data_IF_810027590602
#
_entry.id   IF_810027590602
#
_cell.length_a   1.000
_cell.length_b   1.000
_cell.length_c   1.000
_cell.angle_alpha   90.00
_cell.angle_beta   90.00
_cell.angle_gamma   90.00
#
_symmetry.space_group_name_H-M   'P 1'
#
loop_
_entity.id
_entity.type
_entity.pdbx_description
1 polymer ?
#
# COMPACT_ATOMS: atom_id res chain seq x y z
N UNK A 1 22.64 -25.18 -79.77
CA UNK A 1 22.93 -26.63 -79.70
C UNK A 1 23.34 -26.68 -78.39
N UNK A 2 23.03 -27.04 -76.51
CA UNK A 2 21.70 -27.85 -76.18
C UNK A 2 20.76 -26.93 -75.26
N UNK A 3 20.07 -27.00 -74.73
CA UNK A 3 18.87 -26.66 -74.06
C UNK A 3 18.82 -27.91 -72.36
N UNK A 4 18.72 -27.05 -71.91
CA UNK A 4 18.02 -27.27 -70.36
C UNK A 4 18.32 -28.90 -69.52
N UNK A 5 17.53 -28.53 -68.32
CA UNK A 5 17.28 -28.19 -67.06
C UNK A 5 17.53 -28.30 -65.94
N UNK A 6 17.61 -28.18 -64.78
CA UNK A 6 17.69 -28.06 -63.52
C UNK A 6 16.97 -27.18 -62.70
N UNK A 7 15.78 -27.25 -62.70
CA UNK A 7 15.11 -26.00 -61.93
C UNK A 7 14.76 -26.26 -60.52
N UNK A 8 14.32 -25.74 -59.81
CA UNK A 8 14.20 -25.92 -58.18
C UNK A 8 14.71 -25.57 -57.14
N UNK A 9 14.59 -24.85 -56.14
CA UNK A 9 13.78 -24.12 -55.54
C UNK A 9 13.68 -23.21 -54.32
N UNK A 10 13.63 -21.68 -53.89
CA UNK A 10 13.18 -21.31 -53.03
C UNK A 10 13.67 -20.61 -52.19
N UNK A 11 14.74 -19.61 -51.98
CA UNK A 11 14.05 -18.60 -51.71
C UNK A 11 13.25 -18.98 -50.07
N UNK A 12 13.85 -18.41 -49.29
CA UNK A 12 13.18 -17.23 -48.21
C UNK A 12 13.91 -16.98 -47.07
N UNK A 13 14.22 -15.75 -46.90
CA UNK A 13 15.09 -14.78 -45.93
C UNK A 13 14.61 -15.10 -44.24
N UNK A 14 15.11 -15.20 -43.19
CA UNK A 14 14.40 -14.45 -42.09
C UNK A 14 16.03 -13.94 -41.14
N UNK A 15 16.52 -12.66 -41.26
CA UNK A 15 17.21 -11.94 -40.30
C UNK A 15 16.38 -11.74 -39.33
N UNK A 16 17.02 -11.88 -38.50
CA UNK A 16 16.31 -11.13 -36.93
C UNK A 16 17.14 -10.73 -35.97
N UNK A 17 17.54 -9.12 -36.92
CA UNK A 17 18.35 -8.49 -35.71
C UNK A 17 17.93 -7.92 -34.22
N UNK A 18 18.65 -8.79 -33.85
CA UNK A 18 18.45 -8.54 -31.99
C UNK A 18 19.08 -7.10 -31.99
N UNK A 19 18.78 -5.82 -31.64
CA UNK A 19 19.00 -4.96 -30.77
C UNK A 19 18.19 -3.75 -30.17
N UNK A 20 18.43 -3.68 -28.99
CA UNK A 20 18.56 -3.09 -27.65
C UNK A 20 17.14 -2.46 -27.34
N UNK A 21 16.71 -2.63 -25.88
CA UNK A 21 15.66 -1.33 -25.31
C UNK A 21 15.75 -1.97 -23.85
N UNK A 22 16.88 -1.46 -22.99
CA UNK A 22 16.52 -1.31 -21.60
C UNK A 22 16.17 0.40 -21.28
N UNK A 23 14.55 -0.25 -20.46
CA UNK A 23 13.28 0.78 -20.46
C UNK A 23 13.13 0.30 -19.25
N UNK A 24 13.51 1.27 -18.11
CA UNK A 24 13.04 0.87 -16.91
C UNK A 24 11.08 1.39 -17.03
N UNK A 25 10.27 0.53 -16.44
CA UNK A 25 9.19 0.81 -15.93
C UNK A 25 8.68 -0.24 -15.18
N UNK A 26 8.64 -0.07 -13.55
CA UNK A 26 7.77 -0.69 -12.40
C UNK A 26 6.52 0.09 -12.65
N UNK A 27 5.66 -1.22 -13.37
CA UNK A 27 4.19 -1.24 -13.55
C UNK A 27 4.13 -1.34 -12.27
N UNK A 28 3.59 -0.54 -11.35
CA UNK A 28 3.26 -1.26 -9.65
C UNK A 28 1.80 -0.82 -9.87
N UNK A 29 1.36 -2.08 -10.45
CA UNK A 29 -0.23 -2.67 -10.41
C UNK A 29 -0.41 -2.82 -9.08
N UNK A 30 -0.78 -1.34 -8.13
CA UNK A 30 -1.47 -1.77 -6.95
C UNK A 30 -3.11 -2.01 -7.92
N UNK A 31 -3.51 -3.43 -7.51
CA UNK A 31 -4.85 -3.85 -8.01
C UNK A 31 -5.82 -2.49 -7.33
N UNK A 32 -7.06 -2.37 -8.44
CA UNK A 32 -8.20 -1.91 -7.81
C UNK A 32 -8.59 -2.85 -6.75
N UNK A 33 -8.72 -2.96 -5.62
CA UNK A 33 -9.47 -3.14 -4.81
C UNK A 33 -11.04 -2.84 -4.57
N UNK A 34 -11.95 -3.68 -5.39
CA UNK A 34 -13.27 -2.91 -5.25
C UNK A 34 -13.58 -2.27 -3.86
N UNK A 35 -14.46 -1.32 -3.73
CA UNK A 35 -15.04 -0.57 -2.78
C UNK A 35 -15.68 -1.82 -2.07
N UNK A 36 -15.06 -2.19 -0.67
CA UNK A 36 -15.76 -3.10 -0.35
C UNK A 36 -17.27 -2.64 0.52
N UNK A 37 -18.85 -3.10 -0.23
CA UNK A 37 -19.69 -3.02 0.15
C UNK A 37 -20.16 -3.10 1.32
N UNK A 38 -18.89 -4.08 2.52
CA UNK A 38 -19.12 -4.29 3.66
C UNK A 38 -19.04 -3.03 4.48
N UNK A 39 -19.66 -2.40 5.33
CA UNK A 39 -18.85 -1.49 5.83
C UNK A 39 -18.41 -1.50 7.35
N UNK A 40 -18.35 -3.24 7.60
CA UNK A 40 -16.89 -3.31 8.55
C UNK A 40 -15.94 -4.22 7.87
N UNK A 41 -15.55 -4.52 6.74
CA UNK A 41 -14.35 -4.66 6.34
C UNK A 41 -13.61 -3.45 5.99
N UNK A 42 -12.00 -3.52 6.65
CA UNK A 42 -11.22 -2.53 5.85
C UNK A 42 -11.02 -1.81 4.52
N UNK A 43 -11.63 -0.73 4.57
CA UNK A 43 -10.77 -0.27 2.82
C UNK A 43 -9.86 -0.45 2.10
N UNK A 44 -9.74 -0.33 1.29
CA UNK A 44 -8.40 -0.07 0.32
C UNK A 44 -7.19 0.80 0.63
N UNK A 45 -6.26 0.79 0.42
CA UNK A 45 -5.26 1.92 1.37
C UNK A 45 -3.96 1.61 0.18
N UNK A 46 -3.67 2.64 0.30
CA UNK A 46 -2.04 2.82 -0.25
C UNK A 46 -1.14 3.53 0.99
N UNK A 47 -0.08 2.78 0.88
CA UNK A 47 1.39 3.79 1.98
C UNK A 47 1.35 5.20 1.09
N UNK A 48 1.30 6.56 1.92
CA UNK A 48 2.10 7.38 1.16
C UNK A 48 3.38 7.66 1.93
N UNK A 49 3.93 7.39 3.26
CA UNK A 49 4.53 7.54 3.68
C UNK A 49 5.19 6.70 4.61
N UNK A 50 5.66 6.30 5.46
CA UNK A 50 6.44 5.38 6.94
C UNK A 50 7.88 5.98 7.27
N UNK A 51 7.87 6.63 8.04
CA UNK A 51 8.20 7.16 8.84
C UNK A 51 9.43 6.32 9.95
N UNK A 52 9.34 4.45 9.57
CA UNK A 52 10.21 3.91 10.03
C UNK A 52 10.60 3.96 11.42
N UNK A 53 9.47 3.99 12.14
CA UNK A 53 9.43 4.35 13.93
C UNK A 53 7.68 4.52 13.63
N UNK A 54 7.81 5.68 14.00
CA UNK A 54 6.31 5.88 14.82
C UNK A 54 5.48 6.43 14.02
N UNK A 55 5.06 6.85 12.75
CA UNK A 55 3.92 7.13 11.93
C UNK A 55 4.67 6.29 10.62
N UNK A 56 2.94 5.92 10.51
CA UNK A 56 2.51 5.42 8.94
C UNK A 56 1.56 6.30 8.70
N UNK A 57 1.70 7.25 7.20
CA UNK A 57 0.53 7.72 6.56
C UNK A 57 -0.27 7.01 5.48
N UNK A 58 -1.27 6.36 5.27
CA UNK A 58 -1.80 6.10 4.10
C UNK A 58 -2.77 7.07 3.58
N UNK A 59 -3.17 6.56 2.51
CA UNK A 59 -4.20 6.99 1.90
C UNK A 59 -5.52 6.15 1.56
N UNK A 60 -6.90 6.53 1.89
CA UNK A 60 -7.90 5.80 1.41
C UNK A 60 -8.72 6.36 0.62
N UNK A 61 -9.86 5.74 -0.35
CA UNK A 61 -10.50 6.26 -0.61
C UNK A 61 -11.86 7.15 -0.23
N UNK A 62 -12.48 8.14 -1.09
CA UNK A 62 -13.39 9.19 -0.62
C UNK A 62 -14.29 8.73 0.10
N UNK A 63 -14.78 7.77 -0.31
CA UNK A 63 -16.14 7.00 -0.52
C UNK A 63 -15.77 6.32 1.28
N UNK A 64 -14.95 6.24 1.91
CA UNK A 64 -14.52 5.33 2.67
C UNK A 64 -15.64 5.69 4.35
N UNK A 65 -16.05 5.06 4.87
CA UNK A 65 -17.16 5.68 5.60
C UNK A 65 -16.52 5.15 7.29
N UNK A 66 -16.80 5.55 8.30
CA UNK A 66 -16.18 5.53 9.38
C UNK A 66 -15.73 4.24 10.21
N UNK A 67 -16.51 2.79 9.89
CA UNK A 67 -16.42 1.75 10.28
C UNK A 67 -15.13 1.09 9.61
N UNK A 68 -15.51 1.23 8.38
CA UNK A 68 -14.53 0.81 6.54
C UNK A 68 -12.75 1.81 7.41
N UNK A 69 -13.12 2.85 7.96
CA UNK A 69 -11.99 3.52 7.70
C UNK A 69 -11.22 3.10 9.80
N UNK A 70 -12.04 2.93 10.34
CA UNK A 70 -11.26 2.34 11.96
C UNK A 70 -10.86 1.08 11.91
N UNK A 71 -11.13 -0.06 10.71
CA UNK A 71 -11.23 -1.34 10.34
C UNK A 71 -9.73 -1.20 9.62
N UNK A 72 -9.37 -0.50 8.94
CA UNK A 72 -8.23 -0.16 7.81
C UNK A 72 -7.24 0.86 9.10
N UNK A 73 -7.18 1.20 9.69
CA UNK A 73 -6.54 1.70 11.01
C UNK A 73 -5.77 0.25 11.35
N UNK A 74 -6.70 -0.24 12.07
CA UNK A 74 -6.05 -1.33 13.05
C UNK A 74 -5.80 -2.48 11.75
N UNK A 75 -5.88 -2.93 10.85
CA UNK A 75 -5.44 -3.21 10.10
C UNK A 75 -4.15 -3.21 9.49
N UNK A 76 -3.52 -1.55 8.87
CA UNK A 76 -2.14 -1.00 9.44
C UNK A 76 -1.56 -1.42 10.42
N UNK A 77 -1.90 -0.86 11.57
CA UNK A 77 -1.54 -1.41 12.75
C UNK A 77 -1.34 -2.83 13.17
N UNK A 78 -1.78 -3.57 12.64
CA UNK A 78 -1.94 -5.25 12.57
C UNK A 78 -0.54 -5.34 12.22
N UNK A 79 -0.67 -5.06 11.07
CA UNK A 79 0.14 -5.98 9.79
C UNK A 79 1.67 -4.82 9.95
N UNK A 80 1.87 -3.82 10.87
CA UNK A 80 3.18 -3.02 10.79
C UNK A 80 3.65 -2.81 12.03
N UNK A 81 3.12 -3.42 13.13
CA UNK A 81 3.65 -3.25 14.46
C UNK A 81 4.60 -4.05 14.91
N UNK A 82 4.73 -5.08 13.91
CA UNK A 82 5.92 -6.19 14.41
C UNK A 82 7.52 -6.03 13.25
N UNK A 83 7.17 -4.96 12.29
CA UNK A 83 8.33 -4.54 11.53
C UNK A 83 9.97 -4.54 11.56
N UNK A 84 10.60 -4.89 11.71
CA UNK A 84 12.00 -4.84 12.17
C UNK A 84 12.47 -3.12 11.86
N UNK A 85 12.12 -2.21 11.41
CA UNK A 85 12.27 -0.87 11.35
C UNK A 85 12.28 0.10 12.49
N UNK A 86 10.52 -0.85 13.41
CA UNK A 86 9.99 -0.29 14.71
C UNK A 86 10.72 -1.20 16.03
N UNK A 87 11.79 -2.16 15.63
CA UNK A 87 12.31 -2.74 16.41
C UNK A 87 13.61 -1.91 17.68
N UNK A 88 13.36 -1.44 18.67
CA UNK A 88 13.74 -0.56 20.01
C UNK A 88 13.36 0.74 19.66
N UNK A 89 12.49 0.63 18.92
CA UNK A 89 11.75 2.57 18.94
C UNK A 89 11.92 3.17 19.86
N UNK A 90 12.18 4.88 19.68
CA UNK A 90 12.36 5.49 20.95
C UNK A 90 10.92 6.22 21.72
N UNK A 91 9.74 5.65 20.99
CA UNK A 91 8.39 5.97 21.20
C UNK A 91 8.24 4.22 21.39
N UNK A 92 7.16 4.23 22.31
CA UNK A 92 6.50 2.78 22.21
C UNK A 92 5.17 2.96 21.41
N UNK A 93 4.71 4.34 20.41
CA UNK A 93 3.32 4.34 20.28
C UNK A 93 4.03 4.40 18.56
N UNK A 94 2.87 3.71 18.45
CA UNK A 94 2.77 3.94 16.96
C UNK A 94 1.69 4.49 16.00
N UNK A 95 1.73 5.08 15.39
CA UNK A 95 0.84 6.27 14.73
C UNK A 95 0.51 5.60 13.59
N UNK A 96 -0.98 5.41 13.43
CA UNK A 96 -1.37 5.49 12.05
C UNK A 96 -2.25 6.72 11.51
N UNK A 97 -2.15 7.38 10.53
CA UNK A 97 -3.01 8.14 10.20
C UNK A 97 -3.56 7.86 8.49
N UNK A 98 -4.60 8.05 8.34
CA UNK A 98 -5.24 7.98 7.00
C UNK A 98 -6.01 9.64 6.55
N UNK A 99 -5.17 9.23 5.59
CA UNK A 99 -5.89 10.65 4.45
C UNK A 99 -6.64 10.55 3.89
N UNK A 100 -7.78 11.37 2.87
CA UNK A 100 -8.64 10.66 1.62
C UNK A 100 -7.89 11.47 0.66
N UNK A 101 -7.87 9.84 -0.65
CA UNK A 101 -7.12 10.73 -2.00
C UNK A 101 -8.28 10.09 -3.18
N UNK A 102 -8.42 11.36 -3.74
CA UNK A 102 -8.82 11.21 -5.10
C UNK A 102 -8.33 11.61 -5.88
N UNK A 103 -7.98 10.78 -7.19
CA UNK A 103 -7.38 12.01 -8.42
C UNK A 103 -5.80 12.07 -8.32
N UNK A 104 -5.14 11.09 -7.22
CA UNK A 104 -4.43 11.70 -6.97
C UNK A 104 -3.51 12.81 -6.15
N UNK A 105 -4.85 13.30 -6.02
CA UNK A 105 -4.68 14.93 -4.96
C UNK A 105 -5.43 13.82 -2.65
N UNK A 106 -4.63 14.24 -2.08
CA UNK A 106 -5.04 14.00 -0.84
C UNK A 106 -4.92 15.14 0.08
N UNK A 107 -5.89 15.10 0.90
CA UNK A 107 -7.02 15.93 1.69
C UNK A 107 -5.78 16.53 2.77
N UNK A 108 -6.22 17.31 3.01
CA UNK A 108 -4.92 18.46 3.89
C UNK A 108 -4.53 18.00 5.36
N UNK A 109 -5.57 17.31 5.64
CA UNK A 109 -5.97 16.75 7.23
C UNK A 109 -6.41 15.10 7.00
N UNK A 110 -6.23 14.21 8.38
CA UNK A 110 -6.32 12.76 7.93
C UNK A 110 -7.80 13.18 8.44
N UNK A 111 -8.28 11.90 7.51
CA UNK A 111 -9.79 11.98 8.11
C UNK A 111 -9.37 10.84 9.15
N UNK A 112 -8.80 10.33 9.71
CA UNK A 112 -8.57 9.52 11.08
C UNK A 112 -7.50 9.04 11.22
N UNK A 113 -7.05 8.99 12.29
CA UNK A 113 -5.60 8.49 12.90
C UNK A 113 -6.18 7.67 14.41
N UNK A 114 -5.00 6.85 13.91
CA UNK A 114 -4.90 5.25 15.31
C UNK A 114 -3.71 5.84 16.14
N UNK A 115 -3.59 5.56 17.34
CA UNK A 115 -2.29 5.41 18.18
C UNK A 115 -2.45 4.41 18.88
N UNK A 116 -1.76 3.20 18.78
CA UNK A 116 -1.46 1.89 19.31
C UNK A 116 -0.14 1.85 20.45
N UNK A 117 -0.51 1.20 21.28
CA UNK A 117 0.82 1.20 22.53
C UNK A 117 1.92 -0.31 21.36
N UNK A 118 2.90 0.19 21.32
CA UNK A 118 3.60 -1.08 20.72
C UNK A 118 5.08 -1.11 22.11
N UNK A 119 5.18 -1.79 23.00
CA UNK A 119 5.87 -2.44 23.36
C UNK A 119 7.71 -2.25 22.80
N UNK A 120 8.47 -1.80 23.55
CA UNK A 120 9.80 -1.72 22.98
C UNK A 120 10.62 -2.84 23.34
N UNK A 121 10.91 -3.83 22.16
CA UNK A 121 11.68 -5.10 21.77
C UNK A 121 11.79 -5.36 20.21
N UNK A 122 12.02 -6.39 19.94
CA UNK A 122 12.00 -7.17 18.58
C UNK A 122 10.92 -7.72 18.56
N UNK A 123 10.23 -8.19 17.48
CA UNK A 123 8.91 -8.95 17.48
C UNK A 123 9.44 -10.48 17.59
N UNK A 124 9.67 -11.15 17.96
CA UNK A 124 9.78 -12.42 18.61
C UNK A 124 9.61 -11.87 20.27
N UNK A 125 10.10 -10.80 20.88
CA UNK A 125 10.16 -10.36 22.63
C UNK A 125 8.62 -10.21 22.79
N UNK A 126 8.09 -9.33 21.81
CA UNK A 126 6.57 -9.07 22.02
C UNK A 126 5.56 -10.00 21.52
N UNK A 127 5.52 -10.65 20.72
CA UNK A 127 5.16 -12.16 20.63
C UNK A 127 5.09 -13.25 22.07
N UNK A 128 5.85 -12.90 22.78
CA UNK A 128 6.02 -13.97 24.16
C UNK A 128 5.33 -13.26 25.03
N UNK A 129 5.46 -11.85 25.07
CA UNK A 129 4.26 -10.87 25.80
C UNK A 129 2.72 -11.27 25.94
N UNK A 130 2.45 -11.67 24.82
CA UNK A 130 1.03 -12.60 24.92
C UNK A 130 0.07 -10.74 25.05
N UNK A 131 0.33 -10.30 25.00
CA UNK A 131 -0.58 -9.13 24.94
C UNK A 131 -1.27 -8.25 23.91
N UNK A 132 -2.42 -8.15 23.98
CA UNK A 132 -3.43 -7.70 23.27
C UNK A 132 -3.20 -6.54 22.93
N UNK A 133 -2.80 -5.76 21.75
CA UNK A 133 -2.52 -4.27 21.85
C UNK A 133 -3.20 -3.43 21.27
N UNK A 134 -4.20 -3.76 20.43
CA UNK A 134 -5.31 -3.66 20.29
C UNK A 134 -6.06 -3.10 21.40
N UNK A 135 -5.96 -3.68 22.66
CA UNK A 135 -6.92 -2.94 23.63
C UNK A 135 -6.61 -1.63 24.05
N UNK A 136 -5.60 -0.97 23.18
CA UNK A 136 -5.15 0.33 23.90
C UNK A 136 -5.04 1.16 22.79
N UNK A 137 -5.83 0.39 21.57
CA UNK A 137 -5.91 1.45 20.36
C UNK A 137 -6.87 3.01 20.82
N UNK A 138 -5.88 3.60 20.63
CA UNK A 138 -6.89 5.22 21.12
C UNK A 138 -7.14 5.90 19.25
N UNK A 139 -8.54 6.13 19.29
CA UNK A 139 -8.87 7.02 17.40
C UNK A 139 -9.14 7.93 17.74
N UNK A 140 -9.00 8.62 16.65
CA UNK A 140 -9.81 10.09 16.37
C UNK A 140 -10.08 10.36 14.99
N UNK A 141 -11.35 10.36 14.58
CA UNK A 141 -11.72 10.48 13.49
C UNK A 141 -12.86 11.38 12.98
N UNK A 142 -12.17 12.36 11.84
CA UNK A 142 -12.32 13.45 11.38
C UNK A 142 -12.83 13.82 9.67
N UNK A 143 -13.34 12.48 9.42
CA UNK A 143 -13.66 12.43 8.10
C UNK A 143 -14.39 13.72 7.60
N UNK A 144 -15.55 14.36 8.01
CA UNK A 144 -15.94 15.54 8.05
C UNK A 144 -15.27 16.70 7.51
N UNK A 145 -14.25 16.86 8.04
CA UNK A 145 -13.18 17.65 8.19
C UNK A 145 -12.15 17.82 6.58
N UNK A 146 -11.55 16.23 7.10
CA UNK A 146 -11.21 15.67 5.73
C UNK A 146 -11.91 16.25 4.62
N UNK A 147 -12.78 15.57 4.05
CA UNK A 147 -13.60 15.84 3.00
C UNK A 147 -13.92 17.22 2.40
N UNK A 148 -13.28 18.26 3.82
CA UNK A 148 -13.77 19.70 3.51
C UNK A 148 -12.02 19.86 2.51
N UNK A 149 -11.25 19.43 3.63
CA UNK A 149 -10.08 20.08 2.39
C UNK A 149 -9.29 19.44 1.63
N UNK A 150 -10.24 18.41 1.05
CA UNK A 150 -9.76 17.68 -0.33
C UNK A 150 -9.81 18.69 -1.39
N UNK A 151 -8.76 18.73 -2.61
CA UNK A 151 -8.50 19.95 -3.53
C UNK A 151 -8.99 19.40 -4.37
#
# INVERSE_FOLDING_TARGET
MERNPGFRALVWTSIVTAAIGIGVLFVARARHEAISSNPSQPAAYEILSDEMGTLICIGVPVDTNEEQLRATLVKVADEHQDDAARDYMTSMYLWVEAYLVKDGQRSRVPAGSLRRFVPPGNAEERRRMKIDRGAWDSFAITLDEAKRTLQ
#
